data_IF_408631409069
#
_entry.id   IF_408631409069
#
_cell.length_a   1.000
_cell.length_b   1.000
_cell.length_c   1.000
_cell.angle_alpha   90.00
_cell.angle_beta   90.00
_cell.angle_gamma   90.00
#
_symmetry.space_group_name_H-M   'P 1'
#
loop_
_entity.id
_entity.type
_entity.pdbx_description
1 polymer ?
#
# COMPACT_ATOMS: atom_id res chain seq x y z
N UNK A 1 -0.89 -5.49 14.23
CA UNK A 1 -2.03 -6.24 13.87
C UNK A 1 -3.43 -5.94 14.26
N UNK A 2 -4.30 -5.81 14.10
CA UNK A 2 -5.77 -5.64 13.99
C UNK A 2 -6.62 -6.77 14.50
N UNK A 3 -7.27 -7.21 15.41
CA UNK A 3 -7.95 -7.98 15.50
C UNK A 3 -9.43 -7.46 16.49
N UNK A 4 -9.93 -8.26 15.97
CA UNK A 4 -11.94 -8.07 16.07
C UNK A 4 -11.99 -8.69 17.41
N UNK A 5 -13.01 -8.01 18.10
CA UNK A 5 -13.93 -8.74 19.52
C UNK A 5 -14.05 -9.91 19.23
N UNK A 6 -14.05 -10.89 19.50
CA UNK A 6 -14.79 -12.34 19.85
C UNK A 6 -16.48 -12.29 20.04
N UNK A 7 -16.58 -11.40 20.94
CA UNK A 7 -17.97 -11.63 21.87
C UNK A 7 -18.69 -10.58 20.45
N UNK A 8 -18.69 -9.92 19.62
CA UNK A 8 -19.32 -8.87 18.63
C UNK A 8 -19.27 -10.40 17.58
N UNK A 9 -18.39 -10.61 17.53
CA UNK A 9 -17.77 -11.53 15.75
C UNK A 9 -18.90 -12.85 16.31
N UNK A 10 -18.96 -13.72 17.54
CA UNK A 10 -19.64 -14.90 16.89
C UNK A 10 -21.28 -14.35 17.21
N UNK A 11 -21.65 -13.21 17.19
CA UNK A 11 -23.23 -13.53 16.94
C UNK A 11 -23.34 -12.45 15.55
N UNK A 12 -22.19 -12.33 14.92
CA UNK A 12 -21.96 -11.47 13.26
C UNK A 12 -23.09 -12.18 12.17
N UNK A 13 -23.83 -12.10 11.41
CA UNK A 13 -24.49 -13.24 10.44
C UNK A 13 -23.87 -12.89 9.45
N UNK A 14 -22.50 -12.51 9.26
CA UNK A 14 -21.92 -12.34 8.30
C UNK A 14 -20.75 -13.31 8.59
N UNK A 15 -20.65 -14.01 9.81
CA UNK A 15 -19.04 -14.55 10.15
C UNK A 15 -18.17 -14.97 9.49
N UNK A 16 -18.71 -16.38 8.35
CA UNK A 16 -18.47 -17.68 7.48
C UNK A 16 -18.10 -16.40 6.31
N UNK A 17 -18.51 -15.24 5.64
CA UNK A 17 -17.84 -14.68 5.29
C UNK A 17 -16.21 -13.64 5.44
N UNK A 18 -16.36 -13.89 6.59
CA UNK A 18 -15.51 -13.06 7.54
C UNK A 18 -14.17 -13.24 7.75
N UNK A 19 -14.40 -14.56 8.51
CA UNK A 19 -13.10 -15.54 9.34
C UNK A 19 -13.93 -16.66 9.43
N UNK A 20 -12.44 -17.64 9.08
CA UNK A 20 -13.59 -19.06 9.35
C UNK A 20 -12.13 -19.89 10.44
N UNK A 21 -12.08 -18.79 11.76
CA UNK A 21 -11.67 -18.98 13.00
C UNK A 21 -12.27 -19.65 13.99
N UNK A 22 -11.91 -20.61 14.21
CA UNK A 22 -12.33 -21.40 15.37
C UNK A 22 -12.88 -20.17 16.39
N UNK A 23 -11.94 -19.37 16.97
CA UNK A 23 -12.13 -18.59 17.85
C UNK A 23 -13.26 -17.19 17.78
N UNK A 24 -13.67 -17.21 16.21
CA UNK A 24 -14.43 -16.33 15.68
C UNK A 24 -14.06 -14.99 15.84
N UNK A 25 -12.57 -14.96 15.86
CA UNK A 25 -11.47 -13.52 15.80
C UNK A 25 -10.94 -13.22 14.14
N UNK A 26 -11.08 -12.27 13.81
CA UNK A 26 -10.94 -11.57 12.27
C UNK A 26 -9.34 -11.22 13.08
N UNK A 27 -7.99 -11.66 12.45
CA UNK A 27 -7.00 -11.13 12.85
C UNK A 27 -6.89 -10.22 11.22
N UNK A 28 -6.24 -9.20 11.13
CA UNK A 28 -5.64 -8.24 9.91
C UNK A 28 -4.16 -7.36 10.11
N UNK A 29 -3.37 -8.46 9.55
CA UNK A 29 -2.22 -7.90 9.33
C UNK A 29 -1.91 -6.68 8.57
N UNK A 30 -1.78 -5.54 9.00
CA UNK A 30 -0.91 -4.50 8.07
C UNK A 30 0.21 -4.04 7.83
N UNK A 31 0.81 -3.53 7.26
CA UNK A 31 1.85 -3.06 7.04
C UNK A 31 2.12 -1.89 7.79
N UNK A 32 3.09 -1.06 8.53
CA UNK A 32 3.06 0.03 9.27
C UNK A 32 2.61 1.11 8.01
N UNK A 33 3.27 0.95 6.33
CA UNK A 33 2.70 2.03 6.29
C UNK A 33 1.29 2.01 5.31
N UNK A 34 0.88 1.04 5.34
CA UNK A 34 -0.64 0.69 4.46
C UNK A 34 -1.58 1.65 4.42
N UNK A 35 -1.63 2.38 5.62
CA UNK A 35 -2.53 3.41 5.89
C UNK A 35 -1.59 5.22 5.10
N UNK A 36 -0.97 5.32 4.66
CA UNK A 36 -0.59 5.96 3.58
C UNK A 36 -0.42 5.62 2.26
N UNK A 37 -0.55 4.28 2.05
CA UNK A 37 -0.58 3.74 0.95
C UNK A 37 -2.59 3.85 0.32
N UNK A 38 -3.36 3.72 1.01
CA UNK A 38 -4.77 4.24 1.28
C UNK A 38 -4.83 5.58 1.11
N UNK A 39 -4.47 6.55 1.42
CA UNK A 39 -4.25 7.76 1.69
C UNK A 39 -3.66 8.02 -0.36
N UNK A 40 -2.50 7.26 -0.43
CA UNK A 40 -2.00 7.71 -1.89
C UNK A 40 -3.24 7.47 -2.74
N UNK A 41 -3.67 6.27 -2.62
CA UNK A 41 -4.78 5.58 -3.93
C UNK A 41 -5.94 6.20 -3.78
N UNK A 42 -6.35 7.06 -2.72
CA UNK A 42 -7.53 7.79 -2.82
C UNK A 42 -7.06 8.91 -3.35
N UNK A 43 -6.14 9.79 -3.53
CA UNK A 43 -5.88 10.85 -4.27
C UNK A 43 -5.71 10.90 -5.54
N UNK A 44 -5.07 9.17 -6.23
CA UNK A 44 -5.11 9.06 -7.25
C UNK A 44 -6.90 9.06 -8.39
N UNK A 45 -7.66 8.67 -7.30
CA UNK A 45 -8.48 8.71 -7.96
C UNK A 45 -9.29 10.23 -8.04
N UNK A 46 -8.96 11.08 -7.14
CA UNK A 46 -9.13 12.47 -7.30
C UNK A 46 -9.44 13.29 -8.67
N UNK A 47 -10.31 13.48 -9.03
CA UNK A 47 -10.53 14.55 -10.12
C UNK A 47 -9.39 15.27 -10.37
N UNK A 48 -8.82 14.81 -11.81
CA UNK A 48 -7.97 15.78 -12.78
C UNK A 48 -6.40 14.90 -12.14
N UNK A 49 -6.72 13.95 -10.87
CA UNK A 49 -5.27 13.29 -10.51
C UNK A 49 -4.89 13.14 -12.02
N UNK A 50 -5.69 11.96 -12.63
CA UNK A 50 -5.58 11.38 -13.85
C UNK A 50 -4.54 11.73 -15.23
N UNK A 51 -4.57 13.38 -15.35
CA UNK A 51 -4.12 14.00 -16.39
C UNK A 51 -2.37 14.48 -15.58
N UNK A 52 -2.77 14.73 -14.51
CA UNK A 52 -1.54 15.23 -13.80
C UNK A 52 -0.22 13.67 -13.75
N UNK A 53 -1.12 12.75 -13.41
CA UNK A 53 -0.07 11.27 -13.33
C UNK A 53 0.78 11.29 -14.70
N UNK A 54 -0.34 11.35 -15.95
CA UNK A 54 0.16 11.30 -17.53
C UNK A 54 1.08 12.32 -17.56
N UNK A 55 1.35 13.38 -17.04
CA UNK A 55 2.65 14.15 -17.00
C UNK A 55 3.85 13.67 -16.47
N UNK A 56 3.60 12.66 -15.18
CA UNK A 56 5.20 12.32 -14.99
C UNK A 56 5.58 11.40 -15.60
N UNK A 57 5.68 11.15 -16.60
CA UNK A 57 6.90 10.84 -17.63
C UNK A 57 7.47 11.66 -18.48
N UNK A 58 7.11 12.63 -18.24
CA UNK A 58 7.64 13.88 -19.20
C UNK A 58 8.96 14.58 -18.27
N UNK A 59 8.43 14.58 -17.10
CA UNK A 59 9.16 15.29 -16.06
C UNK A 59 10.03 14.10 -14.98
N UNK A 60 9.14 13.56 -14.51
CA UNK A 60 9.51 12.86 -13.48
C UNK A 60 10.61 11.82 -13.46
N UNK A 61 9.93 10.85 -14.70
CA UNK A 61 10.74 9.94 -15.31
C UNK A 61 11.81 9.98 -16.36
N UNK A 62 11.97 11.05 -16.68
CA UNK A 62 13.22 11.62 -17.56
C UNK A 62 14.48 11.52 -16.17
N UNK A 63 14.09 12.55 -15.28
CA UNK A 63 14.82 12.67 -13.86
C UNK A 63 15.21 11.14 -13.64
N UNK A 64 14.73 10.49 -13.43
CA UNK A 64 14.85 9.36 -12.86
C UNK A 64 15.92 8.40 -13.49
N UNK A 65 15.30 8.63 -14.84
CA UNK A 65 16.48 7.33 -16.18
C UNK A 65 18.12 8.61 -16.42
N UNK A 66 17.88 10.30 -15.87
CA UNK A 66 19.07 10.44 -15.66
C UNK A 66 19.80 10.48 -14.68
N UNK A 67 18.67 10.02 -13.33
CA UNK A 67 19.63 9.54 -12.29
C UNK A 67 20.06 8.32 -12.20
N UNK A 68 19.67 7.20 -12.75
CA UNK A 68 19.99 6.23 -13.18
C UNK A 68 21.46 5.99 -14.03
N UNK A 69 21.18 7.01 -15.18
CA UNK A 69 22.26 6.74 -16.10
C UNK A 69 23.58 7.28 -16.01
N UNK A 70 23.34 8.51 -15.17
CA UNK A 70 24.52 9.46 -15.03
C UNK A 70 24.70 9.75 -13.38
N UNK A 71 24.13 8.93 -12.77
CA UNK A 71 24.68 9.21 -11.36
C UNK A 71 24.53 7.61 -10.44
N UNK A 72 24.65 6.30 -11.08
CA UNK A 72 24.56 5.48 -10.81
C UNK A 72 23.38 4.86 -9.84
N UNK A 73 22.46 5.33 -10.23
CA UNK A 73 21.22 4.72 -9.26
C UNK A 73 20.53 3.45 -10.15
N UNK A 74 21.02 2.67 -10.75
CA UNK A 74 21.08 1.82 -11.65
C UNK A 74 20.83 0.86 -10.65
N UNK A 75 21.77 0.44 -9.70
CA UNK A 75 22.20 -0.62 -8.94
C UNK A 75 22.12 -0.22 -7.49
N UNK A 76 21.58 -0.83 -6.27
CA UNK A 76 21.55 -0.49 -5.36
C UNK A 76 23.13 -1.07 -4.42
N UNK A 77 24.51 -0.27 -4.48
CA UNK A 77 25.19 -0.82 -4.32
C UNK A 77 25.74 -1.36 -2.41
N UNK A 78 25.41 -2.05 -1.77
CA UNK A 78 25.74 -2.44 -1.15
C UNK A 78 26.86 -2.35 -0.98
N UNK A 79 27.91 -1.36 0.21
CA UNK A 79 28.67 -1.94 1.08
C UNK A 79 28.77 -2.43 1.69
N UNK A 80 29.61 -3.61 2.19
CA UNK A 80 29.76 -4.43 2.96
C UNK A 80 29.54 -4.26 4.80
N UNK A 81 29.05 -4.57 5.38
CA UNK A 81 28.73 -4.66 7.25
C UNK A 81 30.31 -4.37 7.35
#
# INVERSE_FOLDING_TARGET
EYKSDWLICQSCPHRDRCTNSKDSVKVITRHVWENYMDQVEEIRHTIGMKERYKQRKETIERVFADAKEKHGMRYTQYRGL
#
